data_IF_874867916559
#
_entry.id   IF_874867916559
#
_cell.length_a   1.000
_cell.length_b   1.000
_cell.length_c   1.000
_cell.angle_alpha   90.00
_cell.angle_beta   90.00
_cell.angle_gamma   90.00
#
_symmetry.space_group_name_H-M   'P 1'
#
loop_
_entity.id
_entity.type
_entity.pdbx_description
1 polymer ?
#
# COMPACT_ATOMS: atom_id res chain seq x y z
N UNK A 1 -10.37 -15.18 -7.32
CA UNK A 1 -11.05 -13.73 -7.72
C UNK A 1 -11.55 -13.19 -5.89
N UNK A 2 -10.51 -12.63 -5.18
CA UNK A 2 -10.27 -12.94 -3.92
C UNK A 2 -10.81 -12.22 -2.74
N UNK A 3 -11.46 -12.60 -2.55
CA UNK A 3 -12.31 -11.82 -0.99
C UNK A 3 -11.44 -12.29 0.36
N UNK A 4 -11.45 -11.11 1.29
CA UNK A 4 -10.95 -11.48 2.44
C UNK A 4 -11.69 -12.13 3.24
N UNK A 5 -12.88 -12.69 3.32
CA UNK A 5 -14.13 -13.44 3.75
C UNK A 5 -14.54 -14.82 3.03
N UNK A 6 -14.26 -14.82 1.77
CA UNK A 6 -14.30 -15.71 0.96
C UNK A 6 -13.01 -16.48 0.11
N UNK A 7 -11.76 -15.80 0.37
CA UNK A 7 -10.65 -16.60 -0.20
C UNK A 7 -10.01 -17.24 1.09
N UNK A 8 -9.66 -16.52 2.47
CA UNK A 8 -9.14 -17.36 3.22
C UNK A 8 -9.15 -16.64 4.73
N UNK A 9 -10.69 -17.07 5.56
CA UNK A 9 -11.32 -16.14 6.77
C UNK A 9 -9.92 -16.29 7.71
N UNK A 10 -8.66 -17.52 8.04
CA UNK A 10 -7.78 -17.07 8.84
C UNK A 10 -6.95 -16.09 8.50
N UNK A 11 -6.68 -15.63 7.78
CA UNK A 11 -5.51 -14.59 7.56
C UNK A 11 -6.74 -13.71 7.96
N UNK A 12 -7.95 -13.31 8.05
CA UNK A 12 -8.39 -11.75 8.64
C UNK A 12 -8.54 -11.84 10.01
N UNK A 13 -8.54 -13.34 10.26
CA UNK A 13 -8.49 -13.50 11.86
C UNK A 13 -6.87 -13.13 11.74
N UNK A 14 -6.16 -13.52 11.31
CA UNK A 14 -4.77 -13.56 12.09
C UNK A 14 -4.96 -11.88 11.77
N UNK A 15 -5.16 -11.34 10.73
CA UNK A 15 -4.47 -9.65 10.80
C UNK A 15 -5.27 -9.07 11.62
N UNK A 16 -6.47 -9.72 11.80
CA UNK A 16 -7.57 -8.57 13.26
C UNK A 16 -6.28 -9.05 14.78
N UNK A 17 -6.21 -10.27 14.86
CA UNK A 17 -5.60 -10.63 16.40
C UNK A 17 -4.06 -9.67 15.90
N UNK A 18 -3.42 -9.33 15.01
CA UNK A 18 -1.97 -8.83 15.40
C UNK A 18 -2.24 -7.74 15.04
N UNK A 19 -3.04 -6.82 13.97
CA UNK A 19 -3.48 -5.46 14.65
C UNK A 19 -3.85 -5.08 15.95
N UNK A 20 -4.72 -5.82 16.47
CA UNK A 20 -4.89 -5.58 18.15
C UNK A 20 -3.84 -5.91 19.39
N UNK A 21 -2.87 -6.64 19.24
CA UNK A 21 -1.77 -7.31 19.79
C UNK A 21 -0.62 -6.85 19.98
N UNK A 22 -0.29 -6.08 19.11
CA UNK A 22 0.85 -5.50 18.68
C UNK A 22 0.92 -4.04 19.41
N UNK A 23 2.25 -3.96 19.96
CA UNK A 23 2.62 -2.76 20.43
C UNK A 23 3.62 -1.90 19.80
N UNK A 24 3.98 -2.13 18.93
CA UNK A 24 4.12 -1.69 17.49
C UNK A 24 3.13 0.02 17.09
N UNK A 25 3.97 1.10 16.93
CA UNK A 25 3.09 2.34 16.61
C UNK A 25 2.95 2.37 15.08
N UNK A 26 3.79 1.63 14.31
CA UNK A 26 3.62 2.09 12.77
C UNK A 26 3.55 0.62 12.43
N UNK A 27 2.76 0.48 11.91
CA UNK A 27 2.41 -0.66 10.66
C UNK A 27 2.36 -0.28 9.45
N UNK A 28 3.09 -1.45 8.64
CA UNK A 28 2.99 -1.11 7.15
C UNK A 28 2.70 -2.24 6.82
N UNK A 29 1.08 -2.53 5.63
CA UNK A 29 0.93 -2.75 5.20
C UNK A 29 0.83 -3.36 3.77
N UNK A 30 1.26 -4.58 2.78
CA UNK A 30 1.83 -4.78 2.01
C UNK A 30 0.69 -5.52 1.27
N UNK A 31 -0.11 -5.28 0.09
CA UNK A 31 -1.04 -6.02 -0.84
C UNK A 31 -0.81 -6.66 -2.24
N UNK A 32 -1.09 -7.16 -2.72
CA UNK A 32 -0.92 -7.52 -4.00
C UNK A 32 -1.49 -6.96 -5.60
N UNK A 33 -2.96 -6.17 -4.51
CA UNK A 33 -3.81 -5.47 -5.40
C UNK A 33 -4.19 -3.77 -4.71
N UNK A 34 -4.64 -3.08 -5.31
CA UNK A 34 -5.46 -1.84 -4.22
C UNK A 34 -6.80 -2.46 -3.56
N UNK A 35 -6.80 -1.62 -2.58
CA UNK A 35 -8.26 -2.13 -2.04
C UNK A 35 -9.14 -1.37 -2.45
N UNK A 36 -9.16 -0.41 -3.05
CA UNK A 36 -10.39 0.28 -3.17
C UNK A 36 -10.47 -0.08 -5.08
N UNK A 37 -11.74 0.73 -5.68
CA UNK A 37 -12.04 0.70 -7.16
C UNK A 37 -11.83 -0.58 -7.97
N UNK A 38 -11.85 -0.30 -9.55
CA UNK A 38 -12.52 -1.25 -10.52
C UNK A 38 -10.99 -2.65 -10.12
N UNK A 39 -10.06 -2.35 -9.27
CA UNK A 39 -8.87 -3.36 -9.61
C UNK A 39 -8.43 -3.95 -8.39
N UNK A 40 -8.87 -3.36 -7.02
CA UNK A 40 -9.25 -4.06 -5.74
C UNK A 40 -10.51 -5.22 -5.62
N UNK A 41 -10.45 -5.03 -4.28
CA UNK A 41 -11.67 -6.10 -3.85
C UNK A 41 -12.81 -5.28 -4.77
N UNK A 42 -13.80 -6.55 -4.89
CA UNK A 42 -14.73 -6.90 -5.86
C UNK A 42 -16.00 -6.41 -5.24
N UNK A 43 -16.20 -7.07 -4.09
CA UNK A 43 -17.15 -6.35 -3.17
C UNK A 43 -16.84 -5.49 -2.12
N UNK A 44 -17.62 -4.69 -2.46
CA UNK A 44 -17.01 -3.21 -1.60
C UNK A 44 -16.97 -3.27 -0.05
N UNK A 45 -18.21 -3.95 0.34
CA UNK A 45 -17.77 -4.30 2.04
C UNK A 45 -16.91 -4.90 2.31
N UNK A 46 -15.84 -5.52 1.49
CA UNK A 46 -15.00 -6.12 1.96
C UNK A 46 -14.05 -4.96 2.14
N UNK A 47 -13.34 -3.99 1.35
CA UNK A 47 -12.93 -3.02 0.69
C UNK A 47 -13.15 -2.42 2.04
N UNK A 48 -14.45 -2.02 2.62
CA UNK A 48 -14.80 -0.94 3.95
C UNK A 48 -14.53 -1.40 4.92
N UNK A 49 -14.92 -3.02 5.34
CA UNK A 49 -14.52 -3.74 6.43
C UNK A 49 -12.74 -3.50 6.24
N UNK A 50 -12.07 -3.62 5.55
CA UNK A 50 -10.77 -3.52 5.78
C UNK A 50 -10.41 -2.17 6.26
N UNK A 51 -10.66 -1.20 5.68
CA UNK A 51 -10.57 -0.14 5.80
C UNK A 51 -10.75 0.48 7.67
N UNK A 52 -11.96 0.10 7.53
CA UNK A 52 -12.57 0.52 8.85
C UNK A 52 -11.91 -0.45 10.00
N UNK A 53 -11.40 -1.06 10.03
CA UNK A 53 -10.40 -2.19 10.65
C UNK A 53 -9.30 -1.43 10.58
N UNK A 54 -8.50 -0.59 10.18
CA UNK A 54 -7.25 -0.44 9.88
C UNK A 54 -7.59 1.27 10.22
N UNK A 55 -8.80 1.98 10.47
CA UNK A 55 -8.90 3.21 11.15
C UNK A 55 -9.37 3.09 12.52
N UNK A 56 -9.73 1.99 12.59
CA UNK A 56 -9.96 1.39 14.41
C UNK A 56 -8.60 1.48 14.93
N UNK A 57 -7.99 0.84 14.25
CA UNK A 57 -6.77 0.73 14.22
C UNK A 57 -5.62 1.61 14.57
N UNK A 58 -5.80 2.50 13.33
CA UNK A 58 -5.34 3.89 13.88
C UNK A 58 -5.69 4.78 15.07
N UNK A 59 -6.71 4.64 15.52
CA UNK A 59 -7.55 5.47 16.30
C UNK A 59 -6.77 5.06 17.71
N UNK A 60 -5.91 3.91 17.88
CA UNK A 60 -5.47 3.46 18.77
C UNK A 60 -4.09 4.07 18.83
N UNK A 61 -3.41 5.53 18.21
CA UNK A 61 -2.67 5.94 17.73
C UNK A 61 -1.33 5.29 17.14
N UNK A 62 -1.87 4.50 15.90
CA UNK A 62 -0.90 4.14 15.26
C UNK A 62 -0.28 4.50 14.19
N UNK A 63 0.61 4.42 13.49
CA UNK A 63 0.45 5.05 11.92
C UNK A 63 0.70 3.89 10.93
N UNK A 64 -0.31 4.12 9.96
CA UNK A 64 -0.69 2.90 9.27
C UNK A 64 -0.59 3.00 7.82
N UNK A 65 0.42 2.18 6.94
CA UNK A 65 0.59 2.77 5.22
C UNK A 65 -0.05 1.26 4.59
N UNK A 66 -0.84 1.45 4.10
CA UNK A 66 -0.94 0.65 3.03
C UNK A 66 -0.36 0.48 1.48
N UNK A 67 0.59 -0.78 1.41
CA UNK A 67 1.63 -0.54 0.16
C UNK A 67 0.98 -1.36 -0.40
N UNK A 68 0.27 -1.10 -2.20
CA UNK A 68 0.05 -2.39 -3.09
C UNK A 68 0.62 -2.11 -4.31
N UNK A 69 1.08 -3.06 -5.26
CA UNK A 69 0.86 -2.84 -7.10
C UNK A 69 -0.01 -2.27 -7.39
N UNK A 70 0.34 -2.17 -8.99
CA UNK A 70 -0.46 -1.18 -9.76
C UNK A 70 0.35 -0.99 -11.32
N UNK A 71 -1.01 -0.01 -11.51
CA UNK A 71 -0.46 0.70 -13.17
C UNK A 71 0.33 1.97 -13.29
N UNK A 72 1.12 1.87 -12.13
CA UNK A 72 1.51 3.50 -12.11
C UNK A 72 1.63 3.90 -10.41
N UNK A 73 2.37 4.54 -10.10
CA UNK A 73 2.96 4.82 -8.54
C UNK A 73 2.21 6.39 -8.71
N UNK A 74 1.26 6.33 -7.29
CA UNK A 74 0.50 7.10 -6.73
C UNK A 74 0.39 7.00 -5.17
N UNK A 75 -0.06 7.92 -4.68
CA UNK A 75 -0.27 8.17 -3.13
C UNK A 75 -1.43 8.91 -2.73
N UNK A 76 -2.14 8.17 -1.89
CA UNK A 76 -3.85 8.60 -1.82
C UNK A 76 -3.84 8.65 -0.04
N UNK A 77 -4.56 10.00 0.42
CA UNK A 77 -4.41 9.61 2.22
C UNK A 77 -5.96 9.50 2.06
N UNK A 78 -6.56 8.95 3.07
CA UNK A 78 -7.85 8.70 3.05
C UNK A 78 -7.64 8.57 4.62
N UNK A 79 -8.77 8.96 5.63
CA UNK A 79 -8.84 8.88 7.06
C UNK A 79 -7.46 8.76 7.61
N UNK A 80 -7.08 9.30 7.30
CA UNK A 80 -5.36 9.34 7.67
C UNK A 80 -4.77 8.18 7.49
N UNK A 81 -5.08 7.22 6.69
CA UNK A 81 -4.24 6.23 6.70
C UNK A 81 -3.78 6.20 5.44
N UNK A 82 -2.41 6.10 4.60
CA UNK A 82 -1.81 6.68 3.47
C UNK A 82 -1.93 5.00 2.75
N UNK A 83 -2.26 5.07 1.24
CA UNK A 83 -2.49 4.06 0.49
C UNK A 83 -1.85 4.70 -0.38
N UNK A 84 -0.66 3.64 -0.49
CA UNK A 84 0.17 3.74 -1.69
C UNK A 84 0.65 2.73 -2.99
N UNK A 85 0.70 3.14 -3.94
CA UNK A 85 0.31 2.50 -5.10
C UNK A 85 1.92 2.32 -5.88
N UNK A 86 2.61 0.94 -6.00
CA UNK A 86 3.29 1.54 -6.92
C UNK A 86 3.45 0.86 -8.06
N UNK A 87 3.80 1.32 -8.91
CA UNK A 87 4.04 0.66 -10.34
C UNK A 87 4.65 -0.60 -10.71
N UNK A 88 3.85 -1.85 -10.50
CA UNK A 88 4.31 -3.12 -10.84
C UNK A 88 3.93 -3.68 -12.25
N UNK A 89 3.66 -3.20 -13.31
CA UNK A 89 2.87 -3.37 -14.38
C UNK A 89 4.41 -4.49 -15.06
N UNK A 90 4.14 -5.09 -15.90
CA UNK A 90 4.97 -6.03 -16.25
C UNK A 90 5.94 -4.89 -17.43
N UNK A 91 7.44 -5.32 -17.47
CA UNK A 91 8.35 -4.05 -18.59
C UNK A 91 7.79 -4.69 -19.81
N UNK A 92 7.28 -3.96 -20.79
CA UNK A 92 7.07 -4.17 -22.13
C UNK A 92 7.79 -3.63 -23.11
N UNK A 93 8.43 -2.29 -22.84
CA UNK A 93 9.31 -1.80 -23.56
C UNK A 93 10.21 -1.42 -22.16
N UNK A 94 11.90 -0.61 -22.60
CA UNK A 94 13.07 -0.64 -22.18
C UNK A 94 12.66 0.95 -21.47
N UNK A 95 12.23 2.00 -22.03
CA UNK A 95 11.36 2.89 -21.45
C UNK A 95 10.63 2.58 -19.90
N UNK A 96 9.85 1.35 -19.75
CA UNK A 96 9.28 1.15 -18.73
C UNK A 96 10.15 1.24 -17.21
N UNK A 97 11.14 0.99 -17.59
CA UNK A 97 12.53 0.79 -16.50
C UNK A 97 12.47 2.43 -15.39
N UNK A 98 12.01 3.63 -16.46
CA UNK A 98 11.76 4.89 -15.64
C UNK A 98 11.07 4.80 -14.74
N UNK A 99 9.92 3.92 -15.24
CA UNK A 99 8.68 4.24 -14.57
C UNK A 99 8.67 3.33 -12.97
N UNK A 100 10.04 2.48 -12.95
CA UNK A 100 10.10 1.67 -11.52
C UNK A 100 10.63 2.22 -10.66
N UNK A 101 9.44 2.74 -9.31
CA UNK A 101 9.98 3.44 -8.09
C UNK A 101 10.15 2.54 -6.90
N UNK A 102 11.22 2.99 -5.64
CA UNK A 102 11.07 2.30 -5.02
C UNK A 102 10.56 3.44 -3.79
N UNK A 103 10.13 2.23 -2.85
CA UNK A 103 9.43 3.22 -1.51
C UNK A 103 10.54 3.42 -0.44
N UNK A 104 11.11 3.92 0.07
CA UNK A 104 11.86 4.04 1.25
C UNK A 104 11.20 4.46 2.63
N UNK A 105 10.76 3.53 3.57
CA UNK A 105 10.72 4.40 5.02
C UNK A 105 11.99 4.39 6.04
N UNK A 106 11.48 5.71 6.68
CA UNK A 106 12.76 6.32 7.27
C UNK A 106 11.36 6.30 9.00
N UNK A 107 12.06 5.08 9.74
CA UNK A 107 11.74 5.13 11.29
C UNK A 107 12.51 5.27 12.05
N UNK A 108 12.09 6.08 12.96
CA UNK A 108 12.22 6.66 14.27
C UNK A 108 11.76 6.83 15.48
N UNK A 109 11.44 6.24 16.39
CA UNK A 109 10.28 5.35 16.93
C UNK A 109 9.30 5.43 16.58
N UNK A 110 8.30 6.06 17.14
CA UNK A 110 7.04 6.54 16.57
C UNK A 110 7.14 7.51 15.11
N UNK A 111 8.09 8.02 15.44
CA UNK A 111 8.02 8.87 13.84
C UNK A 111 8.40 8.11 12.96
N UNK A 112 7.31 7.69 11.52
CA UNK A 112 7.75 7.58 10.42
C UNK A 112 7.29 8.28 9.20
N UNK A 113 8.48 8.09 8.45
CA UNK A 113 8.48 9.56 6.98
C UNK A 113 8.52 8.35 6.20
N UNK A 114 8.77 8.79 4.71
CA UNK A 114 8.77 7.73 3.68
C UNK A 114 8.91 8.59 2.68
N UNK A 115 9.70 8.29 1.14
CA UNK A 115 9.95 8.70 0.06
C UNK A 115 9.85 7.76 -0.76
N UNK A 116 9.62 8.35 -1.95
CA UNK A 116 9.12 7.83 -3.40
C UNK A 116 10.40 8.12 -4.46
N UNK A 117 11.03 6.95 -4.67
CA UNK A 117 12.48 7.46 -5.31
C UNK A 117 12.55 6.62 -6.81
N UNK A 118 12.49 6.97 -8.16
CA UNK A 118 12.59 6.50 -9.36
C UNK A 118 14.00 5.40 -8.90
N UNK A 119 13.81 4.25 -9.59
CA UNK A 119 15.28 3.36 -9.75
C UNK A 119 16.06 3.61 -10.24
N UNK A 120 15.60 3.91 -12.00
CA UNK A 120 16.86 4.71 -12.76
C UNK A 120 15.92 6.28 -13.05
N UNK A 121 17.40 6.78 -13.45
CA UNK A 121 16.92 8.59 -13.89
C UNK A 121 17.14 8.31 -15.21
N UNK A 122 15.98 8.70 -15.55
CA UNK A 122 15.30 9.05 -17.60
C UNK A 122 16.52 10.08 -17.98
N UNK A 123 17.56 9.59 -19.26
CA UNK A 123 18.93 10.70 -19.68
C UNK A 123 17.75 11.50 -20.12
N UNK A 124 18.35 13.06 -20.02
CA UNK A 124 18.05 13.78 -20.41
C UNK A 124 18.85 14.33 -21.94
N UNK A 125 18.36 13.53 -23.21
CA UNK A 125 19.33 13.98 -24.64
C UNK A 125 18.30 15.24 -24.44
N UNK A 126 19.52 16.21 -24.89
CA UNK A 126 18.67 17.50 -25.57
C UNK A 126 19.23 17.35 -27.37
N UNK A 127 18.34 17.21 -27.96
CA UNK A 127 18.77 16.66 -29.35
C UNK A 127 19.15 18.38 -29.88
N UNK A 128 20.50 18.45 -30.03
CA UNK A 128 20.73 19.90 -30.95
C UNK A 128 20.45 19.87 -32.71
#
# INVERSE_FOLDING_TARGET
KDGIRAANSEQWIKLNNELKSRTETNIILFLPSPVFGASGFNDTLEADLLHDTLVETKDLGKNIFVVHGGNGTTTDLKDGIRYIQLNTKSLSTTDDIYDLHLIEFVVNGSDISYQINPVFQKPNIKVN
#
